data_IF_127505819871
#
_entry.id   IF_127505819871
#
_cell.length_a   1.000
_cell.length_b   1.000
_cell.length_c   1.000
_cell.angle_alpha   90.00
_cell.angle_beta   90.00
_cell.angle_gamma   90.00
#
_symmetry.space_group_name_H-M   'P 1'
#
loop_
_entity.id
_entity.type
_entity.pdbx_description
1 polymer ?
#
# COMPACT_ATOMS: atom_id res chain seq x y z
N UNK A 1 -5.92 -9.15 -11.76
CA UNK A 1 -5.16 -7.82 -11.90
C UNK A 1 -5.59 -7.00 -12.61
N UNK A 2 -6.05 -5.64 -12.61
CA UNK A 2 -7.29 -5.09 -13.55
C UNK A 2 -5.89 -3.51 -13.45
N UNK A 3 -6.45 -2.74 -14.36
CA UNK A 3 -5.73 -1.49 -14.28
C UNK A 3 -6.19 -0.29 -13.51
N UNK A 4 -7.34 -0.18 -12.61
CA UNK A 4 -7.90 0.53 -11.36
C UNK A 4 -7.00 -0.29 -9.94
N UNK A 5 -6.47 -1.59 -9.63
CA UNK A 5 -5.84 -2.18 -8.73
C UNK A 5 -4.45 -1.62 -9.03
N UNK A 6 -3.67 -1.44 -10.55
CA UNK A 6 -2.42 -0.88 -10.25
C UNK A 6 -2.41 0.88 -9.66
N UNK A 7 -3.51 1.07 -10.26
CA UNK A 7 -3.55 2.65 -10.16
C UNK A 7 -3.53 2.90 -8.69
N UNK A 8 -4.35 2.16 -8.32
CA UNK A 8 -4.34 2.09 -5.96
C UNK A 8 -2.80 2.01 -5.79
N UNK A 9 -2.62 0.94 -6.39
CA UNK A 9 -1.34 0.26 -5.51
C UNK A 9 -0.05 1.42 -5.74
N UNK A 10 -0.29 2.35 -7.10
CA UNK A 10 1.02 2.76 -7.25
C UNK A 10 0.45 4.12 -6.32
N UNK A 11 -0.51 4.80 -6.07
CA UNK A 11 -1.22 5.83 -5.45
C UNK A 11 -0.36 5.52 -4.21
N UNK A 12 -1.19 4.18 -3.50
CA UNK A 12 -0.47 3.79 -2.48
C UNK A 12 0.96 3.92 -1.95
N UNK A 13 1.27 4.01 -2.66
CA UNK A 13 3.42 3.38 -2.30
C UNK A 13 3.79 4.89 -3.38
N UNK A 14 2.76 5.66 -3.20
CA UNK A 14 3.60 7.23 -4.38
C UNK A 14 4.40 6.50 -5.52
N UNK A 15 4.37 5.21 -6.40
CA UNK A 15 4.78 5.20 -7.50
C UNK A 15 4.44 6.05 -8.92
N UNK A 16 5.18 5.50 -9.57
CA UNK A 16 4.67 6.20 -11.42
C UNK A 16 4.09 5.00 -11.36
N UNK A 17 2.73 4.93 -12.75
CA UNK A 17 1.79 3.66 -12.58
C UNK A 17 2.47 2.95 -13.65
N UNK A 18 3.73 3.15 -14.34
CA UNK A 18 3.85 2.54 -15.66
C UNK A 18 5.39 1.36 -14.85
N UNK A 19 5.73 2.18 -13.79
CA UNK A 19 6.56 1.32 -13.00
C UNK A 19 5.75 0.27 -12.11
N UNK A 20 4.58 0.91 -11.22
CA UNK A 20 4.09 0.26 -10.48
C UNK A 20 3.48 -1.18 -11.45
N UNK A 21 2.78 -1.16 -12.74
CA UNK A 21 2.05 -1.81 -13.78
C UNK A 21 3.32 -3.46 -13.68
N UNK A 22 4.59 -2.29 -13.95
CA UNK A 22 5.61 -3.80 -14.08
C UNK A 22 6.23 -4.32 -13.28
N UNK A 23 5.84 -3.74 -11.50
CA UNK A 23 6.55 -4.22 -10.42
C UNK A 23 5.07 -5.19 -9.43
N UNK A 24 4.28 -4.84 -10.04
CA UNK A 24 2.71 -5.21 -9.39
C UNK A 24 2.82 -6.94 -9.64
N UNK A 25 2.66 -8.28 -8.70
CA UNK A 25 2.46 -9.35 -8.85
C UNK A 25 0.62 -9.71 -8.54
N UNK A 26 0.10 -10.36 -8.91
CA UNK A 26 -0.77 -11.52 -8.51
C UNK A 26 -0.67 -12.89 -7.82
N UNK A 27 -1.53 -11.88 -6.49
CA UNK A 27 -1.03 -13.03 -5.43
C UNK A 27 -1.60 -14.10 -5.52
N UNK A 28 -2.85 -13.71 -5.24
CA UNK A 28 -4.11 -14.93 -4.71
C UNK A 28 -5.25 -14.46 -5.02
N UNK A 29 -6.48 -15.19 -5.58
CA UNK A 29 -8.32 -14.79 -5.24
C UNK A 29 -8.32 -13.19 -5.87
N UNK A 30 -7.53 -12.85 -6.69
CA UNK A 30 -7.34 -11.37 -8.07
C UNK A 30 -6.94 -10.52 -7.29
N UNK A 31 -5.93 -10.82 -5.71
CA UNK A 31 -4.98 -9.66 -5.02
C UNK A 31 -4.20 -9.49 -5.69
N UNK A 32 -3.97 -8.28 -5.64
CA UNK A 32 -2.21 -7.77 -6.49
C UNK A 32 -1.53 -7.53 -4.99
N UNK A 33 -0.54 -7.73 -4.96
CA UNK A 33 0.58 -7.59 -4.23
C UNK A 33 1.62 -5.99 -5.15
N UNK A 34 2.07 -4.68 -4.73
CA UNK A 34 2.93 -4.09 -4.98
C UNK A 34 4.07 -3.91 -3.86
N UNK A 35 5.17 -4.23 -4.39
CA UNK A 35 6.58 -3.75 -3.54
C UNK A 35 7.33 -2.14 -3.92
N UNK A 36 7.32 -1.53 -2.26
CA UNK A 36 8.21 -0.48 -2.73
C UNK A 36 9.50 -0.77 -3.26
N UNK A 37 9.42 0.75 -4.23
CA UNK A 37 11.08 0.23 -4.57
C UNK A 37 12.09 0.76 -3.34
N UNK A 38 11.73 1.53 -2.27
CA UNK A 38 12.51 1.87 -1.27
C UNK A 38 12.98 0.48 -0.24
N UNK A 39 14.39 0.35 -0.11
CA UNK A 39 14.19 -0.69 0.46
C UNK A 39 13.65 -0.44 2.23
N UNK A 40 13.33 -1.00 2.90
CA UNK A 40 12.44 -1.42 4.49
C UNK A 40 10.86 -0.25 4.62
N UNK A 41 10.46 -0.29 3.28
CA UNK A 41 9.12 0.14 3.24
C UNK A 41 7.92 -0.88 3.93
N UNK A 42 8.00 -1.40 2.36
CA UNK A 42 7.50 -2.98 2.87
C UNK A 42 6.36 -2.97 1.23
N UNK A 43 4.96 -3.42 1.65
CA UNK A 43 3.99 -3.50 0.20
C UNK A 43 3.15 -3.84 0.96
N UNK A 44 2.06 -3.31 -0.48
CA UNK A 44 0.31 -3.03 -0.85
C UNK A 44 0.01 -4.24 -1.75
N UNK A 45 -1.50 -4.54 -0.97
CA UNK A 45 -1.78 -5.81 -1.30
C UNK A 45 -3.20 -5.12 -1.79
N UNK A 46 -3.41 -4.99 -3.17
CA UNK A 46 -4.78 -5.06 -3.25
C UNK A 46 -5.89 -5.51 -4.04
N UNK A 47 -7.34 -5.54 -3.35
CA UNK A 47 -7.92 -6.54 -3.84
C UNK A 47 -9.12 -6.47 -4.98
N UNK A 48 -9.64 -7.16 -5.20
CA UNK A 48 -10.71 -6.95 -6.22
C UNK A 48 -11.67 -5.80 -5.79
N UNK A 49 -12.19 -5.21 -5.06
CA UNK A 49 -13.02 -4.67 -4.49
C UNK A 49 -12.41 -3.35 -4.25
N UNK A 50 -10.72 -2.81 -4.71
CA UNK A 50 -10.35 -1.83 -4.60
C UNK A 50 -9.59 -1.85 -2.79
N UNK A 51 -10.12 -2.61 -2.07
CA UNK A 51 -9.71 -2.51 -0.25
C UNK A 51 -8.15 -2.54 -0.54
N UNK A 52 -7.57 -2.54 0.56
CA UNK A 52 -5.99 -2.03 0.56
C UNK A 52 -5.43 -2.55 1.81
N UNK A 53 -4.34 -3.20 2.20
CA UNK A 53 -3.74 -3.93 3.04
C UNK A 53 -2.12 -3.26 2.54
N UNK A 54 -1.53 -2.47 4.26
CA UNK A 54 0.11 -2.15 3.95
C UNK A 54 0.47 -3.17 5.14
N UNK A 55 1.56 -3.58 4.14
CA UNK A 55 2.62 -4.76 5.12
C UNK A 55 3.83 -4.03 5.26
N UNK A 56 4.94 -4.09 6.42
CA UNK A 56 6.12 -3.83 6.26
C UNK A 56 7.47 -4.71 5.51
N UNK A 57 8.34 -4.58 5.13
CA UNK A 57 9.26 -5.64 4.39
C UNK A 57 10.11 -6.71 5.31
N UNK A 58 9.39 -6.89 6.97
CA UNK A 58 9.85 -8.04 7.53
C UNK A 58 8.82 -9.17 7.60
N UNK A 59 7.26 -8.60 7.33
CA UNK A 59 6.63 -9.39 6.88
C UNK A 59 5.88 -9.90 5.55
N UNK A 60 6.42 -11.57 5.82
CA UNK A 60 6.09 -11.93 4.43
C UNK A 60 4.58 -12.10 3.86
N UNK A 61 4.89 -12.77 2.51
CA UNK A 61 3.64 -12.14 1.73
C UNK A 61 2.34 -13.20 2.15
N UNK A 62 2.89 -14.40 2.41
CA UNK A 62 1.85 -15.13 3.31
C UNK A 62 0.98 -15.02 4.77
N UNK A 63 2.16 -14.09 5.30
CA UNK A 63 1.05 -13.77 7.07
C UNK A 63 0.42 -12.49 6.52
N UNK A 64 0.68 -11.02 5.35
CA UNK A 64 -0.10 -10.67 5.06
C UNK A 64 -1.09 -11.39 4.48
N UNK A 65 -1.52 -12.09 3.67
CA UNK A 65 -2.45 -12.96 3.13
C UNK A 65 -3.31 -13.47 4.44
N UNK A 66 -2.53 -13.73 5.62
CA UNK A 66 -3.33 -14.55 6.73
C UNK A 66 -4.03 -12.70 7.59
N UNK A 67 -3.65 -12.02 7.23
CA UNK A 67 -4.28 -10.51 7.93
C UNK A 67 -5.38 -10.03 6.93
N UNK A 68 -5.06 -10.41 5.44
CA UNK A 68 -5.95 -9.72 4.32
C UNK A 68 -7.39 -10.70 4.75
N UNK A 69 -6.69 -12.07 4.77
CA UNK A 69 -8.03 -13.09 4.95
C UNK A 69 -8.88 -12.92 6.46
N UNK A 70 -8.37 -12.48 7.61
CA UNK A 70 -8.34 -12.00 8.40
C UNK A 70 -9.60 -10.71 8.60
N UNK A 71 -9.81 -10.16 7.57
CA UNK A 71 -10.64 -8.96 7.29
C UNK A 71 -9.48 -7.96 7.44
N UNK A 72 -8.34 -7.57 7.76
CA UNK A 72 -7.62 -6.57 8.28
C UNK A 72 -7.24 -5.58 6.82
N UNK A 73 -7.56 -4.39 7.12
CA UNK A 73 -7.62 -3.67 5.60
C UNK A 73 -6.77 -2.26 6.48
N UNK A 74 -5.94 -1.58 5.11
CA UNK A 74 -5.22 -0.05 5.92
C UNK A 74 -6.09 0.57 5.00
N UNK A 75 -6.85 1.81 5.59
CA UNK A 75 -7.48 2.74 5.07
C UNK A 75 -6.59 3.95 4.12
N UNK A 76 -7.03 4.06 2.68
CA UNK A 76 -5.88 4.61 1.80
C UNK A 76 -5.31 5.88 2.15
N UNK A 77 -5.63 6.63 3.39
CA UNK A 77 -5.52 8.06 3.45
C UNK A 77 -4.52 7.49 4.84
N UNK A 78 -4.32 6.16 5.10
CA UNK A 78 -3.19 6.20 6.07
C UNK A 78 -1.76 6.19 5.13
N UNK A 79 -1.75 5.64 3.71
CA UNK A 79 -0.83 5.54 3.19
C UNK A 79 0.04 7.43 2.97
N UNK A 80 -0.95 7.76 2.88
CA UNK A 80 0.10 9.41 2.84
C UNK A 80 1.13 9.95 3.81
N UNK A 81 0.52 9.50 5.01
CA UNK A 81 1.62 9.27 6.05
C UNK A 81 3.10 8.51 5.67
N UNK A 82 2.87 7.15 4.77
CA UNK A 82 3.94 6.95 4.72
C UNK A 82 4.96 7.61 3.48
N UNK A 83 4.28 8.51 2.98
CA UNK A 83 5.13 9.23 1.85
C UNK A 83 5.55 10.95 1.93
N UNK A 84 5.50 10.95 3.67
CA UNK A 84 6.39 12.02 3.87
C UNK A 84 5.80 13.08 4.05
N UNK A 85 4.37 13.42 3.75
CA UNK A 85 3.90 14.30 3.60
C UNK A 85 3.63 14.40 5.55
N UNK A 86 4.60 15.40 6.26
CA UNK A 86 4.08 15.33 7.80
C UNK A 86 2.78 16.22 7.73
N UNK A 87 1.84 15.76 8.25
CA UNK A 87 0.71 16.21 8.94
C UNK A 87 1.53 17.94 9.52
N UNK A 88 1.04 18.57 8.57
CA UNK A 88 1.67 20.08 9.31
C UNK A 88 1.39 20.72 10.32
N UNK A 89 2.36 20.02 11.49
CA UNK A 89 2.07 20.29 12.91
C UNK A 89 1.80 21.53 13.06
N UNK A 90 0.47 22.06 13.04
CA UNK A 90 0.46 23.61 13.58
C UNK A 90 0.61 23.50 14.88
N UNK A 91 1.93 23.61 15.79
CA UNK A 91 2.07 23.99 17.10
C UNK A 91 1.29 25.75 16.69
N UNK A 92 0.23 25.72 17.90
CA UNK A 92 -0.19 26.80 18.07
C UNK A 92 0.88 27.61 19.31
N UNK A 93 1.10 28.43 18.20
CA UNK A 93 2.47 29.52 19.06
C UNK A 93 1.66 30.04 20.38
N UNK A 94 2.37 29.71 21.33
CA UNK A 94 1.75 30.08 22.93
C UNK A 94 2.49 31.60 22.74
N UNK A 95 1.98 32.65 22.87
CA UNK A 95 2.65 33.97 23.50
C UNK A 95 3.19 34.23 24.95
#
# INVERSE_FOLDING_TARGET
MTPEQIAVAAECMNMELNFAKKRADDVRDGVIRLSSDIRGVGSVLVGPDLSTLFYPSMMGSEEAMKSWDAGQRTPRESFAVLHGDRPMSTEPESG
#
